data_IF_565727134643
#
_entry.id   IF_565727134643
#
_cell.length_a   1.000
_cell.length_b   1.000
_cell.length_c   1.000
_cell.angle_alpha   90.00
_cell.angle_beta   90.00
_cell.angle_gamma   90.00
#
_symmetry.space_group_name_H-M   'P 1'
#
loop_
_entity.id
_entity.type
_entity.pdbx_description
1 polymer ?
#
# COMPACT_ATOMS: atom_id res chain seq x y z
N UNK A 1 -19.11 -13.45 -26.33
CA UNK A 1 -17.45 -13.56 -26.30
C UNK A 1 -17.05 -14.11 -25.08
N UNK A 2 -16.74 -14.97 -24.56
CA UNK A 2 -16.30 -15.77 -23.53
C UNK A 2 -15.00 -15.27 -22.58
N UNK A 3 -15.45 -14.44 -21.80
CA UNK A 3 -13.78 -13.86 -20.91
C UNK A 3 -12.72 -15.46 -20.74
N UNK A 4 -11.98 -14.94 -20.89
CA UNK A 4 -10.60 -16.26 -20.87
C UNK A 4 -10.40 -16.22 -19.40
N UNK A 5 -10.70 -16.60 -18.39
CA UNK A 5 -10.74 -16.87 -16.91
C UNK A 5 -8.75 -17.39 -16.71
N UNK A 6 -8.47 -17.41 -17.55
CA UNK A 6 -6.81 -18.57 -17.21
C UNK A 6 -6.72 -17.62 -17.50
N UNK A 7 -6.42 -16.25 -18.92
CA UNK A 7 -5.64 -15.18 -19.26
C UNK A 7 -5.94 -14.13 -17.96
N UNK A 8 -7.04 -13.81 -17.75
CA UNK A 8 -7.11 -12.44 -16.64
C UNK A 8 -6.89 -13.32 -14.97
N UNK A 9 -6.40 -14.25 -14.70
CA UNK A 9 -5.88 -14.66 -13.79
C UNK A 9 -4.32 -14.59 -13.61
N UNK A 10 -4.13 -14.98 -14.81
CA UNK A 10 -2.35 -14.94 -14.94
C UNK A 10 -2.03 -13.83 -15.15
N UNK A 11 -2.78 -12.60 -15.98
CA UNK A 11 -2.61 -11.07 -16.37
C UNK A 11 -1.97 -10.75 -14.46
N UNK A 12 -3.93 -11.08 -13.99
CA UNK A 12 -3.89 -10.47 -12.79
C UNK A 12 -2.57 -11.10 -11.97
N UNK A 13 -1.97 -12.05 -11.25
CA UNK A 13 -1.47 -12.59 -10.86
C UNK A 13 0.39 -11.91 -11.11
N UNK A 14 0.36 -12.16 -12.46
CA UNK A 14 2.07 -11.19 -12.61
C UNK A 14 1.80 -9.87 -12.35
N UNK A 15 1.22 -9.03 -12.55
CA UNK A 15 1.08 -7.60 -11.93
C UNK A 15 0.62 -7.60 -10.61
N UNK A 16 0.20 -8.80 -9.88
CA UNK A 16 0.18 -8.87 -8.30
C UNK A 16 2.19 -9.03 -8.00
N UNK A 17 2.19 -9.94 -8.64
CA UNK A 17 3.61 -10.42 -8.00
C UNK A 17 5.04 -9.28 -8.26
N UNK A 18 4.63 -8.62 -9.84
CA UNK A 18 5.55 -7.02 -10.41
C UNK A 18 5.12 -6.18 -9.12
N UNK A 19 3.82 -6.14 -8.99
CA UNK A 19 3.41 -4.58 -7.66
C UNK A 19 4.23 -5.04 -6.35
N UNK A 20 3.99 -6.36 -5.49
CA UNK A 20 4.69 -6.39 -4.64
C UNK A 20 6.27 -6.09 -4.77
N UNK A 21 6.86 -6.14 -5.69
CA UNK A 21 8.38 -6.21 -5.84
C UNK A 21 8.74 -4.86 -5.54
N UNK A 22 8.27 -4.03 -7.31
CA UNK A 22 8.78 -2.88 -7.31
C UNK A 22 8.58 -2.05 -6.73
N UNK A 23 7.19 -2.11 -6.08
CA UNK A 23 6.71 -0.83 -4.85
C UNK A 23 7.47 -1.42 -3.64
N UNK A 24 7.76 -2.57 -3.11
CA UNK A 24 8.48 -2.63 -1.93
C UNK A 24 10.22 -2.02 -2.34
N UNK A 25 10.47 -2.46 -3.60
CA UNK A 25 11.97 -1.71 -3.81
C UNK A 25 11.68 -0.13 -3.54
N UNK A 26 10.73 0.62 -4.61
CA UNK A 26 10.12 2.16 -4.49
C UNK A 26 10.24 2.49 -3.00
N UNK A 27 9.47 1.76 -2.34
CA UNK A 27 9.12 1.80 -0.43
C UNK A 27 10.33 2.00 0.06
N UNK A 28 11.15 1.30 0.01
CA UNK A 28 12.15 1.33 0.94
C UNK A 28 13.75 2.10 0.23
N UNK A 29 13.52 2.41 -1.24
CA UNK A 29 14.66 3.38 -1.76
C UNK A 29 14.43 4.90 -1.10
N UNK A 30 12.84 5.25 -1.24
CA UNK A 30 12.03 6.15 -0.72
C UNK A 30 12.57 6.41 0.63
N UNK A 31 12.06 5.57 1.41
CA UNK A 31 12.31 5.40 3.02
C UNK A 31 14.00 5.51 3.69
N UNK A 32 14.87 4.87 2.97
CA UNK A 32 16.29 4.82 2.80
C UNK A 32 17.07 6.62 2.75
N UNK A 33 16.19 7.04 1.28
CA UNK A 33 16.40 8.59 1.11
C UNK A 33 16.11 9.48 1.88
N UNK A 34 14.96 9.29 2.19
CA UNK A 34 13.80 10.76 2.87
C UNK A 34 13.73 10.34 4.63
N UNK A 35 14.42 9.19 5.05
CA UNK A 35 14.28 8.92 6.81
C UNK A 35 14.48 10.04 7.13
N UNK A 36 13.81 10.89 8.15
CA UNK A 36 14.16 11.63 9.22
C UNK A 36 14.08 10.93 10.76
N UNK A 37 14.85 10.83 11.37
CA UNK A 37 15.07 10.40 12.65
C UNK A 37 13.30 10.59 13.61
N UNK A 38 13.26 9.67 14.63
CA UNK A 38 12.13 10.68 15.34
C UNK A 38 11.82 11.76 15.80
N UNK A 39 10.69 11.92 15.44
CA UNK A 39 10.31 13.52 16.10
C UNK A 39 9.40 13.43 17.33
N UNK A 40 9.53 14.32 18.26
CA UNK A 40 9.28 14.47 19.65
C UNK A 40 7.37 14.23 19.04
N UNK A 41 6.70 14.33 18.32
CA UNK A 41 5.35 14.22 17.91
C UNK A 41 5.39 12.66 17.08
N UNK A 42 4.86 11.65 17.68
CA UNK A 42 4.57 10.22 16.98
C UNK A 42 3.79 10.07 15.74
N UNK A 43 2.46 11.04 16.07
CA UNK A 43 1.55 11.34 14.92
C UNK A 43 2.54 11.68 13.63
N UNK A 44 2.81 13.13 14.03
CA UNK A 44 3.30 13.77 12.96
C UNK A 44 4.64 13.03 11.62
N UNK A 45 5.63 12.13 12.62
CA UNK A 45 6.76 11.29 12.58
C UNK A 45 5.60 10.31 11.87
N UNK A 46 4.75 9.09 11.64
CA UNK A 46 3.80 8.17 11.27
C UNK A 46 3.34 8.65 10.05
N UNK A 47 2.75 9.83 10.08
CA UNK A 47 2.51 10.63 8.98
C UNK A 47 3.47 10.96 7.44
N UNK A 48 4.53 11.39 8.47
CA UNK A 48 5.48 11.66 7.71
C UNK A 48 6.03 10.15 6.98
N UNK A 49 6.28 9.36 7.54
CA UNK A 49 7.07 7.89 7.05
C UNK A 49 5.73 7.31 6.03
N UNK A 50 4.44 7.50 6.01
CA UNK A 50 3.51 7.12 5.49
C UNK A 50 3.47 7.79 3.78
N UNK A 51 3.78 9.04 3.96
CA UNK A 51 4.19 9.71 2.99
C UNK A 51 4.82 9.46 1.53
N UNK A 52 6.08 9.07 2.70
CA UNK A 52 7.88 8.19 2.58
C UNK A 52 7.80 7.19 1.57
N UNK A 53 6.65 6.32 2.30
CA UNK A 53 6.45 4.75 2.13
C UNK A 53 5.46 4.95 0.64
N UNK A 54 4.60 5.39 0.86
CA UNK A 54 3.17 5.25 0.52
C UNK A 54 2.99 5.96 -1.11
N UNK A 55 3.50 7.20 -1.22
CA UNK A 55 3.71 7.78 -2.43
C UNK A 55 4.79 6.92 -3.63
N UNK A 56 5.85 6.58 -3.54
CA UNK A 56 6.44 5.37 -4.05
C UNK A 56 6.19 4.54 -4.60
N UNK A 57 5.28 3.85 -3.92
CA UNK A 57 4.78 2.74 -4.09
C UNK A 57 3.65 2.83 -4.28
N UNK A 58 3.02 4.07 -4.23
CA UNK A 58 1.22 4.01 -4.50
C UNK A 58 1.67 4.35 -6.33
N UNK A 59 2.65 5.11 -6.58
CA UNK A 59 2.61 5.32 -7.90
C UNK A 59 3.34 4.19 -9.17
N UNK A 60 4.13 3.67 -8.32
CA UNK A 60 4.73 2.07 -9.43
C UNK A 60 3.41 1.64 -9.25
N UNK A 61 3.10 1.04 -8.91
CA UNK A 61 1.54 0.03 -8.38
C UNK A 61 0.95 0.68 -9.56
N UNK A 62 0.74 2.11 -9.39
CA UNK A 62 -0.59 2.63 -10.05
C UNK A 62 -0.21 2.58 -11.70
N UNK A 63 1.25 2.25 -11.87
CA UNK A 63 1.89 2.36 -13.43
C UNK A 63 1.90 0.86 -13.87
N UNK A 64 1.87 -0.01 -12.78
CA UNK A 64 1.58 -1.47 -13.21
C UNK A 64 0.10 -2.03 -13.76
N UNK A 65 -0.77 -1.53 -12.68
CA UNK A 65 -2.12 -1.54 -13.06
C UNK A 65 -2.60 -0.58 -14.27
N UNK A 66 -1.63 0.02 -14.56
CA UNK A 66 -2.27 0.92 -15.58
C UNK A 66 -2.50 0.02 -17.19
N UNK A 67 -3.59 0.65 -17.63
CA UNK A 67 -3.60 0.48 -18.86
C UNK A 67 -4.30 0.79 -19.96
N UNK A 68 -3.41 1.94 -21.15
CA UNK A 68 -3.56 2.82 -21.82
C UNK A 68 -5.12 2.35 -22.94
N UNK A 69 -5.84 1.52 -22.89
CA UNK A 69 -6.69 1.25 -23.56
C UNK A 69 -7.75 0.92 -22.60
N UNK A 70 -7.90 1.73 -21.50
CA UNK A 70 -8.92 2.31 -20.63
C UNK A 70 -9.31 3.48 -20.92
N UNK A 71 -10.42 3.74 -20.49
CA UNK A 71 -10.93 5.26 -20.29
C UNK A 71 -9.84 6.05 -19.49
N UNK A 72 -9.55 7.13 -19.64
CA UNK A 72 -8.45 8.41 -19.09
C UNK A 72 -8.85 8.40 -17.45
N UNK A 73 -10.35 8.69 -17.33
CA UNK A 73 -10.86 9.18 -16.25
C UNK A 73 -11.18 8.15 -15.52
N UNK A 74 -11.07 6.62 -15.76
CA UNK A 74 -11.45 5.65 -14.65
C UNK A 74 -9.59 4.94 -14.30
N UNK A 75 -8.75 5.30 -15.27
CA UNK A 75 -7.20 5.27 -15.41
C UNK A 75 -6.81 6.25 -14.01
N UNK A 76 -7.16 7.77 -14.43
CA UNK A 76 -6.78 9.09 -13.48
C UNK A 76 -7.67 8.36 -11.55
N UNK A 77 -8.62 8.14 -11.97
CA UNK A 77 -9.56 7.56 -10.80
C UNK A 77 -9.08 6.31 -9.93
N UNK A 78 -8.36 5.35 -10.54
CA UNK A 78 -7.58 3.79 -10.63
C UNK A 78 -6.46 4.45 -10.09
N UNK A 79 -5.54 5.24 -10.29
CA UNK A 79 -4.14 5.84 -10.21
C UNK A 79 -4.34 6.32 -8.64
N UNK A 80 -5.05 7.49 -8.55
CA UNK A 80 -5.38 8.14 -7.66
C UNK A 80 -5.74 7.59 -6.20
N UNK A 81 -6.91 6.56 -6.35
CA UNK A 81 -7.55 5.64 -5.39
C UNK A 81 -6.12 4.76 -4.70
N UNK A 82 -5.44 4.15 -5.93
CA UNK A 82 -4.16 3.57 -5.05
C UNK A 82 -3.16 4.39 -4.36
N UNK A 83 -3.01 5.96 -4.79
CA UNK A 83 -1.97 6.13 -3.98
C UNK A 83 -2.29 7.17 -2.79
N UNK A 84 -3.78 6.94 -3.08
CA UNK A 84 -4.63 7.31 -1.27
C UNK A 84 -4.30 6.14 -0.76
N UNK A 85 -5.20 4.97 -1.05
CA UNK A 85 -5.02 3.92 -0.15
C UNK A 85 -3.45 3.38 0.40
N UNK A 86 -2.15 3.64 -0.69
CA UNK A 86 -1.01 3.71 -0.60
C UNK A 86 -0.53 4.59 0.72
N UNK A 87 -1.19 5.69 1.10
CA UNK A 87 -0.66 6.57 2.23
C UNK A 87 -1.22 6.11 3.42
N UNK A 88 -2.90 6.11 3.09
CA UNK A 88 -3.63 5.77 4.48
C UNK A 88 -3.67 4.67 5.17
N UNK A 89 -2.92 3.19 4.51
CA UNK A 89 -3.34 2.05 5.05
C UNK A 89 -2.07 1.90 6.04
N UNK A 90 -0.78 2.53 5.90
CA UNK A 90 0.42 2.48 6.71
C UNK A 90 -0.06 3.47 7.94
N UNK A 91 -1.41 4.27 8.01
CA UNK A 91 -1.20 5.09 9.19
C UNK A 91 -2.31 4.01 10.03
N UNK A 92 -3.24 3.63 9.28
CA UNK A 92 -4.57 2.26 9.93
C UNK A 92 -3.59 1.52 10.75
N UNK A 93 -2.63 0.57 10.01
CA UNK A 93 -1.69 -0.15 10.67
C UNK A 93 -1.13 0.37 11.58
N UNK A 94 -0.59 1.15 11.88
CA UNK A 94 0.13 1.56 13.08
C UNK A 94 -0.81 2.17 13.76
N UNK A 95 -2.01 2.46 14.27
CA UNK A 95 -3.15 3.13 14.89
C UNK A 95 -3.61 2.09 15.73
N UNK A 96 -4.12 0.71 14.69
CA UNK A 96 -4.13 -0.37 15.29
C UNK A 96 -3.10 -1.18 15.91
N UNK A 97 -1.71 -1.15 15.83
CA UNK A 97 -0.66 -1.37 16.89
C UNK A 97 -0.87 -0.53 18.17
N UNK A 98 -1.10 0.85 18.17
CA UNK A 98 -1.10 1.45 19.26
C UNK A 98 -2.15 0.81 20.72
N UNK A 99 -3.31 0.49 19.87
CA UNK A 99 -4.32 0.29 20.96
C UNK A 99 -3.63 -1.50 20.95
N UNK A 100 -3.01 -2.34 20.73
CA UNK A 100 -2.79 -3.33 21.16
C UNK A 100 -1.44 -3.27 22.49
N UNK A 101 -1.10 -1.85 22.10
CA UNK A 101 0.12 -1.57 23.01
C UNK A 101 -0.43 -0.92 24.24
N UNK A 102 -1.35 -0.62 24.73
CA UNK A 102 -2.13 0.32 25.73
C UNK A 102 -3.03 -0.91 26.20
N UNK A 103 -3.72 -1.71 25.92
CA UNK A 103 -4.72 -2.88 26.35
C UNK A 103 -4.44 -4.56 26.44
N UNK A 104 -3.64 -4.46 27.53
CA UNK A 104 -3.07 -5.41 28.60
C UNK A 104 -4.29 -5.89 29.36
N UNK A 105 -5.11 -6.73 29.31
CA UNK A 105 -6.21 -7.57 29.33
C UNK A 105 -6.01 -7.65 31.58
N UNK A 106 -5.04 -7.18 31.66
CA UNK A 106 -5.18 -7.53 33.18
C UNK A 106 -3.83 -6.12 33.59
N UNK A 107 -4.24 -5.04 33.86
CA UNK A 107 -3.79 -3.77 34.19
C UNK A 107 -2.89 -2.92 33.56
N UNK A 108 -1.96 -1.61 34.06
CA UNK A 108 -1.07 -0.90 33.12
C UNK A 108 0.12 -1.33 33.38
N UNK A 109 0.66 -2.40 32.32
CA UNK A 109 2.17 -2.56 31.78
C UNK A 109 2.60 -1.41 31.29
N UNK A 110 3.52 -0.68 32.19
CA UNK A 110 4.47 0.30 31.81
C UNK A 110 5.14 -0.55 31.19
N UNK A 111 5.61 -1.13 29.96
CA UNK A 111 6.46 -1.76 29.40
C UNK A 111 6.25 -0.79 27.84
N UNK A 112 6.92 0.21 28.35
CA UNK A 112 7.51 0.96 26.85
C UNK A 112 7.53 0.07 26.36
N UNK A 113 7.01 0.36 24.79
CA UNK A 113 7.67 -0.73 23.56
C UNK A 113 8.30 -0.17 23.08
N UNK A 114 9.73 -0.74 23.28
CA UNK A 114 10.35 0.10 22.56
C UNK A 114 10.40 -0.79 20.93
N UNK A 115 9.84 -0.04 20.27
CA UNK A 115 9.74 -1.16 18.74
C UNK A 115 10.81 -0.56 17.81
N UNK A 116 11.07 -1.26 17.31
CA UNK A 116 12.38 -1.35 16.49
C UNK A 116 11.76 -0.38 15.02
N UNK A 117 12.57 1.03 14.72
CA UNK A 117 12.29 1.19 13.59
C UNK A 117 12.34 0.89 12.37
N UNK A 118 13.08 -0.21 12.19
CA UNK A 118 12.96 -1.18 11.36
C UNK A 118 11.81 -2.22 11.04
N UNK A 119 11.11 -2.24 12.49
CA UNK A 119 9.87 -3.35 12.22
C UNK A 119 8.12 -2.37 12.18
N UNK A 120 8.59 -1.16 12.29
CA UNK A 120 7.89 -0.41 11.98
C UNK A 120 7.53 0.10 10.28
N UNK A 121 8.76 0.37 9.96
CA UNK A 121 9.02 0.24 8.09
C UNK A 121 8.43 -0.85 7.60
N UNK A 122 8.42 -2.30 8.13
CA UNK A 122 8.41 -3.45 7.39
C UNK A 122 6.44 -3.42 7.42
N UNK A 123 6.11 -3.08 8.95
CA UNK A 123 5.06 -3.55 8.76
C UNK A 123 4.28 -2.06 8.16
N UNK A 124 4.26 -0.84 8.19
CA UNK A 124 4.17 0.26 7.26
C UNK A 124 4.26 0.07 5.72
N UNK A 125 5.39 -0.44 5.02
CA UNK A 125 5.31 -1.38 3.94
C UNK A 125 4.55 -2.67 3.36
N UNK A 126 4.37 -3.26 4.18
CA UNK A 126 3.43 -4.77 3.89
C UNK A 126 2.03 -4.04 3.76
N UNK A 127 1.85 -3.13 4.86
CA UNK A 127 0.42 -2.29 4.56
C UNK A 127 0.03 -1.44 3.24
N UNK A 128 1.14 -0.95 3.18
CA UNK A 128 0.96 -0.12 1.65
C UNK A 128 0.73 -0.65 1.00
N UNK A 129 1.68 -1.95 0.58
CA UNK A 129 2.16 -2.50 -0.52
C UNK A 129 1.21 -3.42 -1.13
N UNK A 130 0.68 -4.34 0.05
CA UNK A 130 -1.04 -5.49 0.03
C UNK A 130 -2.14 -4.29 -0.77
N UNK A 131 -2.61 -3.25 0.85
CA UNK A 131 -3.76 -2.80 0.28
C UNK A 131 -3.76 -1.75 -1.20
N UNK A 132 -2.54 -1.58 -1.62
CA UNK A 132 -2.65 -0.89 -3.05
C UNK A 132 -2.95 -1.59 -3.95
N UNK A 133 -1.87 -2.90 -3.91
CA UNK A 133 -2.04 -3.97 -4.63
C UNK A 133 -3.41 -5.12 -4.71
N UNK A 134 -4.34 -4.60 -3.72
CA UNK A 134 -5.88 -5.18 -3.82
C UNK A 134 -6.44 -4.35 -4.06
N UNK A 135 -6.49 -2.97 -4.41
CA UNK A 135 -6.96 -2.38 -4.80
C UNK A 135 -6.56 -2.29 -6.39
N UNK A 136 -5.36 -1.91 -6.78
CA UNK A 136 -5.27 -2.24 -8.25
C UNK A 136 -5.80 -3.79 -8.74
N UNK A 137 -5.51 -4.81 -8.20
CA UNK A 137 -6.51 -5.76 -8.88
C UNK A 137 -7.63 -5.75 -8.91
N UNK A 138 -8.83 -4.79 -7.61
CA UNK A 138 -10.10 -4.77 -7.76
C UNK A 138 -10.59 -3.91 -9.16
N UNK A 139 -9.49 -3.07 -9.27
CA UNK A 139 -10.03 -1.98 -10.60
C UNK A 139 -10.02 -2.66 -11.55
N UNK A 140 -9.04 -3.84 -11.96
CA UNK A 140 -8.47 -4.70 -12.76
C UNK A 140 -9.51 -5.57 -13.05
N UNK A 141 -10.15 -5.68 -12.17
CA UNK A 141 -11.21 -7.41 -12.38
C UNK A 141 -12.57 -5.92 -12.62
N UNK A 142 -12.85 -5.46 -12.49
CA UNK A 142 -13.80 -4.23 -12.32
C UNK A 142 -13.98 -3.58 -13.86
N UNK A 143 -12.90 -3.29 -14.63
CA UNK A 143 -12.16 -3.72 -16.31
C UNK A 143 -12.78 -4.43 -17.06
N UNK A 144 -12.33 -5.82 -16.41
CA UNK A 144 -12.35 -6.78 -17.28
C UNK A 144 -14.07 -6.82 -17.34
N UNK A 145 -14.74 -7.07 -16.36
CA UNK A 145 -16.15 -7.07 -16.23
C UNK A 145 -16.97 -6.24 -16.88
N UNK A 146 -16.33 -4.55 -16.98
CA UNK A 146 -17.29 -3.77 -17.73
C UNK A 146 -17.09 -3.60 -18.74
N UNK A 147 -15.51 -3.36 -19.05
CA UNK A 147 -15.26 -2.39 -20.37
C UNK A 147 -14.40 -4.13 -20.94
N UNK A 148 -14.45 -5.20 -20.73
CA UNK A 148 -14.26 -6.21 -21.81
C UNK A 148 -12.67 -5.69 -21.93
N UNK A 149 -11.76 -5.37 -21.13
CA UNK A 149 -10.45 -5.54 -21.31
C UNK A 149 -9.72 -6.82 -21.68
N UNK A 150 -10.54 -8.16 -21.52
CA UNK A 150 -9.74 -9.37 -21.82
C UNK A 150 -11.04 -10.31 -21.88
#
# INVERSE_FOLDING_TARGET
>A
MNIKIPLLLTSALARVVLGLLFSSFAAFVSWVMFFQGSSVDQEVYYLKQSVVIGIPAGLVISLIWWNPESPKLMMFVQGFTIILISVLSPLAIVNLMSIDMGTTLVGPSTRVPVVSIGDIFKKMMLATVLAANFAGAAFFLYRSVVYKEI
#
